data_IF_369282258758
#
_entry.id   IF_369282258758
#
_cell.length_a   1.000
_cell.length_b   1.000
_cell.length_c   1.000
_cell.angle_alpha   90.00
_cell.angle_beta   90.00
_cell.angle_gamma   90.00
#
_symmetry.space_group_name_H-M   'P 1'
#
loop_
_entity.id
_entity.type
_entity.pdbx_description
1 polymer ?
#
# COMPACT_ATOMS: atom_id res chain seq x y z
N UNK A 1 23.91 -15.90 -1.41
CA UNK A 1 24.42 -15.79 -2.57
C UNK A 1 23.89 -16.34 -3.16
N UNK A 2 23.73 -17.45 -3.66
CA UNK A 2 22.61 -18.20 -5.01
C UNK A 2 21.42 -17.78 -5.30
N UNK A 3 20.65 -16.66 -4.68
CA UNK A 3 19.74 -16.36 -4.70
C UNK A 3 19.17 -15.31 -5.55
N UNK A 4 20.34 -14.52 -4.56
CA UNK A 4 20.67 -13.09 -4.88
C UNK A 4 20.84 -12.65 -6.57
N UNK A 5 21.96 -13.97 -7.08
CA UNK A 5 22.33 -13.85 -8.59
C UNK A 5 21.00 -14.32 -9.57
N UNK A 6 20.35 -15.24 -9.22
CA UNK A 6 18.83 -15.44 -9.60
C UNK A 6 17.95 -14.02 -10.07
N UNK A 7 18.08 -13.39 -8.96
CA UNK A 7 17.27 -12.04 -9.27
C UNK A 7 17.92 -11.14 -9.76
N UNK A 8 18.56 -10.95 -9.75
CA UNK A 8 19.48 -10.33 -10.68
C UNK A 8 19.33 -10.72 -12.30
N UNK A 9 19.67 -11.82 -12.21
CA UNK A 9 19.43 -12.36 -13.70
C UNK A 9 18.56 -11.99 -14.41
N UNK A 10 17.16 -12.70 -13.41
CA UNK A 10 15.55 -12.40 -14.09
C UNK A 10 15.89 -10.89 -14.10
N UNK A 11 15.90 -9.72 -13.21
CA UNK A 11 15.40 -8.14 -13.21
C UNK A 11 16.51 -8.09 -14.83
N UNK A 12 17.75 -8.56 -15.02
CA UNK A 12 18.66 -7.93 -16.21
C UNK A 12 17.71 -9.00 -17.66
N UNK A 13 16.88 -10.24 -17.70
CA UNK A 13 16.40 -10.68 -18.29
C UNK A 13 15.14 -9.89 -19.07
N UNK A 14 14.25 -9.22 -17.79
CA UNK A 14 13.38 -8.58 -17.91
C UNK A 14 13.34 -7.49 -18.83
N UNK A 15 14.82 -6.37 -18.73
CA UNK A 15 15.15 -5.04 -19.35
C UNK A 15 15.22 -5.54 -20.48
N UNK A 16 16.49 -6.84 -20.94
CA UNK A 16 16.80 -7.24 -22.28
C UNK A 16 15.26 -7.41 -23.10
N UNK A 17 14.44 -8.32 -22.53
CA UNK A 17 13.24 -8.48 -22.81
C UNK A 17 12.23 -7.17 -24.11
N UNK A 18 12.12 -6.30 -23.04
CA UNK A 18 11.90 -5.16 -22.84
C UNK A 18 12.63 -3.84 -24.02
N UNK A 19 13.46 -3.91 -24.08
CA UNK A 19 14.49 -3.26 -24.95
C UNK A 19 14.06 -4.01 -26.71
N UNK A 20 14.28 -5.09 -26.57
CA UNK A 20 14.62 -5.86 -27.56
C UNK A 20 12.96 -5.84 -28.33
N UNK A 21 11.78 -5.55 -27.25
CA UNK A 21 10.04 -5.50 -27.77
C UNK A 21 10.03 -4.09 -28.41
N UNK A 22 10.35 -2.91 -27.66
CA UNK A 22 10.69 -1.43 -28.08
C UNK A 22 11.48 -1.30 -29.49
N UNK A 23 12.63 -2.51 -29.31
CA UNK A 23 13.13 -1.98 -30.81
C UNK A 23 12.50 -2.31 -31.95
N UNK A 24 11.47 -4.09 -31.79
CA UNK A 24 10.75 -4.68 -32.54
C UNK A 24 9.65 -3.76 -33.17
N UNK A 25 8.78 -2.84 -32.16
CA UNK A 25 7.51 -1.81 -32.58
C UNK A 25 7.91 -1.15 -33.28
N UNK A 26 9.24 0.19 -32.77
CA UNK A 26 9.73 0.81 -33.39
C UNK A 26 8.78 2.09 -33.04
N UNK A 27 7.70 2.23 -32.26
CA UNK A 27 6.53 3.60 -31.81
C UNK A 27 6.80 3.71 -30.47
N UNK A 28 7.08 5.23 -30.34
CA UNK A 28 6.95 5.19 -29.48
C UNK A 28 5.17 5.32 -28.13
N UNK A 29 4.73 5.67 -28.90
CA UNK A 29 3.32 5.82 -28.69
C UNK A 29 2.94 4.37 -28.25
N UNK A 30 3.13 3.57 -29.12
CA UNK A 30 3.09 2.06 -28.36
C UNK A 30 3.86 1.28 -27.36
N UNK A 31 5.16 1.61 -27.54
CA UNK A 31 6.01 0.83 -26.67
C UNK A 31 7.45 1.89 -26.31
N UNK A 32 7.24 2.60 -25.42
CA UNK A 32 8.50 3.70 -25.57
C UNK A 32 9.84 2.86 -24.72
N UNK A 33 11.46 3.12 -25.54
CA UNK A 33 12.71 2.52 -24.94
C UNK A 33 12.47 3.71 -23.50
N UNK A 34 13.46 2.39 -22.74
CA UNK A 34 13.69 2.69 -21.42
C UNK A 34 14.87 3.92 -21.60
N UNK A 35 15.42 4.55 -22.50
CA UNK A 35 15.76 5.89 -22.67
C UNK A 35 14.99 6.98 -23.02
N UNK A 36 13.87 7.03 -23.90
CA UNK A 36 13.03 7.61 -23.71
C UNK A 36 12.26 8.07 -22.35
N UNK A 37 12.10 6.85 -21.37
CA UNK A 37 11.18 6.95 -20.41
C UNK A 37 12.30 8.06 -19.26
N UNK A 38 13.15 7.11 -19.15
CA UNK A 38 14.48 7.89 -18.15
C UNK A 38 14.99 9.47 -19.09
N UNK A 39 14.85 9.98 -20.00
CA UNK A 39 14.55 11.37 -20.89
C UNK A 39 13.38 12.60 -20.43
N UNK A 40 12.26 11.43 -20.39
CA UNK A 40 10.72 12.09 -20.09
C UNK A 40 10.98 12.51 -18.27
N UNK A 41 11.36 11.80 -17.53
CA UNK A 41 11.95 11.60 -16.18
C UNK A 41 12.77 12.85 -15.76
N UNK A 42 13.69 13.29 -16.14
CA UNK A 42 14.64 13.94 -16.39
C UNK A 42 14.02 15.28 -16.71
N UNK A 43 13.17 15.63 -17.82
CA UNK A 43 12.45 16.67 -18.04
C UNK A 43 11.19 16.91 -17.21
N UNK A 44 10.86 16.03 -16.40
CA UNK A 44 9.54 16.48 -15.23
C UNK A 44 9.98 16.77 -14.30
N UNK A 45 11.61 16.37 -14.19
CA UNK A 45 12.51 16.86 -12.57
C UNK A 45 12.74 18.45 -12.94
N UNK A 46 13.24 18.75 -14.05
CA UNK A 46 13.61 20.32 -14.71
C UNK A 46 12.51 21.19 -14.88
N UNK A 47 10.98 20.49 -14.92
CA UNK A 47 10.01 21.09 -15.36
C UNK A 47 9.18 21.64 -13.91
N UNK A 48 9.48 20.79 -12.90
CA UNK A 48 9.29 21.10 -11.44
C UNK A 48 8.04 20.82 -11.04
N UNK A 49 7.56 19.85 -12.35
CA UNK A 49 6.04 19.26 -12.43
C UNK A 49 5.76 18.14 -11.40
N UNK A 50 6.75 17.20 -11.50
CA UNK A 50 6.79 15.64 -10.83
C UNK A 50 7.35 15.55 -9.60
N UNK A 51 8.01 16.60 -8.92
CA UNK A 51 8.15 16.77 -7.09
C UNK A 51 6.39 17.21 -6.38
N UNK A 52 5.84 18.12 -6.71
CA UNK A 52 4.74 18.58 -6.17
C UNK A 52 3.51 17.07 -6.11
N UNK A 53 3.78 16.17 -7.85
CA UNK A 53 2.96 15.40 -8.28
C UNK A 53 3.83 14.23 -7.05
N UNK A 54 4.60 13.78 -6.61
CA UNK A 54 4.91 12.77 -6.21
C UNK A 54 4.42 13.42 -4.49
N UNK A 55 4.51 14.70 -4.03
CA UNK A 55 4.62 14.54 -2.70
C UNK A 55 2.77 14.63 -2.64
N UNK A 56 2.09 15.17 -3.41
CA UNK A 56 0.69 15.06 -3.14
C UNK A 56 -0.08 13.99 -3.45
N UNK A 57 0.25 13.15 -3.99
CA UNK A 57 0.17 11.67 -4.16
C UNK A 57 0.48 10.78 -3.13
N UNK A 58 1.46 10.95 -2.80
CA UNK A 58 2.15 10.33 -1.26
C UNK A 58 1.52 10.61 0.10
N UNK A 59 1.03 12.19 0.34
CA UNK A 59 0.54 12.20 1.41
C UNK A 59 -0.63 11.80 1.48
N UNK A 60 -1.90 11.49 0.11
CA UNK A 60 -3.09 11.50 0.56
C UNK A 60 -2.88 9.53 0.89
N UNK A 61 -2.17 8.75 -0.41
CA UNK A 61 -1.62 7.34 0.36
C UNK A 61 -1.69 7.33 1.59
N UNK A 62 -0.49 7.69 2.26
CA UNK A 62 0.27 8.05 3.79
C UNK A 62 -1.21 8.55 4.93
N UNK A 63 -1.75 9.56 4.32
CA UNK A 63 -3.14 9.81 5.37
C UNK A 63 -4.32 8.39 5.20
N UNK A 64 -4.63 7.79 3.82
CA UNK A 64 -5.23 7.03 4.17
C UNK A 64 -4.74 5.45 4.68
N UNK A 65 -3.60 5.36 4.97
CA UNK A 65 -2.63 4.25 5.40
C UNK A 65 -2.97 4.39 6.59
N UNK A 66 -2.61 5.81 7.37
CA UNK A 66 -2.68 5.98 8.87
C UNK A 66 -4.21 5.90 9.17
N UNK A 67 -4.86 6.37 8.59
CA UNK A 67 -6.69 6.20 9.02
C UNK A 67 -6.92 4.63 9.58
N UNK A 68 -6.56 3.89 8.25
CA UNK A 68 -6.62 2.31 8.29
C UNK A 68 -5.62 1.56 9.21
N UNK A 69 -5.00 2.44 9.82
CA UNK A 69 -4.10 1.91 10.88
C UNK A 69 -4.58 1.53 12.24
N UNK A 70 -4.91 2.83 12.53
CA UNK A 70 -5.93 3.44 13.61
C UNK A 70 -6.88 2.94 13.87
N UNK A 71 -7.83 2.69 12.61
CA UNK A 71 -9.05 2.25 12.95
C UNK A 71 -8.87 0.59 12.49
N UNK A 72 -8.26 0.09 11.96
CA UNK A 72 -8.09 -1.59 11.85
C UNK A 72 -7.86 -1.75 13.05
N UNK A 73 -6.84 -1.16 14.11
CA UNK A 73 -6.21 -1.80 15.38
C UNK A 73 -7.54 -1.54 15.67
N UNK A 74 -8.16 -0.61 16.26
CA UNK A 74 -8.97 -0.40 17.33
C UNK A 74 -10.02 -1.82 16.94
N UNK A 75 -10.85 -1.45 15.85
CA UNK A 75 -11.86 -2.70 15.28
C UNK A 75 -11.78 -4.06 15.28
N UNK A 76 -10.51 -4.47 15.62
CA UNK A 76 -9.71 -5.36 15.63
C UNK A 76 -9.34 -6.11 17.35
N UNK A 77 -9.21 -5.18 17.58
CA UNK A 77 -8.89 -5.07 19.19
C UNK A 77 -10.29 -5.27 20.11
N UNK A 78 -11.31 -4.34 19.68
CA UNK A 78 -12.96 -4.59 20.47
C UNK A 78 -13.85 -6.02 19.60
N UNK A 79 -12.97 -6.23 18.34
CA UNK A 79 -13.57 -7.71 17.75
C UNK A 79 -13.43 -8.89 18.67
N UNK A 80 -11.77 -8.88 18.69
CA UNK A 80 -11.19 -9.67 19.59
C UNK A 80 -11.95 -9.52 21.21
N UNK A 81 -11.83 -8.69 21.71
CA UNK A 81 -12.56 -8.92 23.47
C UNK A 81 -13.83 -8.93 23.72
N UNK A 82 -14.76 -8.49 22.64
CA UNK A 82 -16.24 -9.00 22.38
C UNK A 82 -16.70 -9.94 21.50
N UNK A 83 -15.86 -10.81 20.68
CA UNK A 83 -16.38 -12.04 20.13
C UNK A 83 -16.69 -10.95 18.88
N UNK A 84 -16.93 -10.25 18.48
CA UNK A 84 -17.53 -9.87 17.62
C UNK A 84 -17.40 -10.18 16.03
N UNK A 85 -16.34 -10.78 15.82
CA UNK A 85 -16.13 -11.88 14.63
C UNK A 85 -17.09 -12.15 13.39
N UNK A 86 -17.78 -12.72 13.79
CA UNK A 86 -18.72 -13.47 12.97
C UNK A 86 -19.75 -12.40 12.80
N UNK A 87 -20.12 -11.25 13.44
CA UNK A 87 -20.41 -10.07 12.90
C UNK A 87 -20.18 -9.25 12.07
N UNK A 88 -18.74 -9.14 11.92
CA UNK A 88 -18.05 -8.19 11.09
C UNK A 88 -17.92 -8.73 9.48
N UNK A 89 -17.25 -10.30 9.93
CA UNK A 89 -16.76 -11.03 9.12
C UNK A 89 -17.88 -10.93 7.83
N UNK A 90 -19.08 -10.45 7.24
CA UNK A 90 -19.59 -10.43 6.16
C UNK A 90 -19.10 -8.84 5.71
N UNK A 91 -18.98 -8.29 6.42
CA UNK A 91 -18.78 -6.69 5.90
C UNK A 91 -17.15 -6.71 5.34
N UNK A 92 -16.14 -7.06 5.93
CA UNK A 92 -14.47 -7.55 5.48
C UNK A 92 -14.32 -8.48 4.78
N UNK A 93 -15.57 -9.27 4.89
CA UNK A 93 -15.48 -10.37 2.80
C UNK A 93 -15.98 -9.35 1.77
N UNK A 94 -17.04 -8.60 1.98
CA UNK A 94 -17.51 -7.45 0.97
C UNK A 94 -16.52 -6.46 0.37
N UNK A 95 -15.74 -5.71 1.61
CA UNK A 95 -14.70 -4.88 1.56
C UNK A 95 -13.20 -5.70 0.90
N UNK A 96 -12.80 -7.09 0.72
CA UNK A 96 -12.17 -7.54 0.12
C UNK A 96 -12.32 -8.01 -1.37
N UNK A 97 -13.72 -8.30 -1.84
CA UNK A 97 -14.29 -8.73 -2.71
C UNK A 97 -14.61 -7.50 -3.99
N UNK A 98 -14.87 -6.10 -3.49
CA UNK A 98 -15.16 -5.44 -4.14
C UNK A 98 -14.08 -5.08 -5.15
N UNK A 99 -14.40 -4.76 -6.75
CA UNK A 99 -13.13 -4.46 -7.29
C UNK A 99 -12.66 -2.92 -7.07
N UNK A 100 -11.57 -2.71 -6.81
CA UNK A 100 -11.12 -1.29 -6.67
C UNK A 100 -11.58 -0.35 -7.45
N UNK A 101 -12.16 -0.42 -8.54
CA UNK A 101 -12.54 0.79 -9.75
C UNK A 101 -13.84 0.74 -9.54
N UNK A 102 -14.68 -0.33 -8.66
CA UNK A 102 -15.94 -0.10 -8.86
C UNK A 102 -16.09 0.60 -7.38
N UNK A 103 -14.99 1.01 -5.76
CA UNK A 103 -15.11 1.82 -5.09
C UNK A 103 -14.63 3.08 -5.45
N UNK A 104 -13.97 3.29 -6.28
CA UNK A 104 -13.60 4.65 -6.62
C UNK A 104 -15.30 5.30 -7.55
N UNK A 105 -15.79 4.73 -8.48
CA UNK A 105 -17.00 5.37 -9.08
C UNK A 105 -17.61 5.26 -8.03
N UNK A 106 -18.06 4.28 -7.35
CA UNK A 106 -18.95 4.75 -6.37
C UNK A 106 -18.94 5.83 -5.76
N UNK A 107 -17.66 6.05 -5.08
CA UNK A 107 -17.26 6.88 -3.63
C UNK A 107 -17.07 8.66 -4.67
N UNK A 108 -16.78 8.54 -6.32
CA UNK A 108 -16.79 9.48 -7.37
C UNK A 108 -18.54 10.79 -7.14
N UNK A 109 -19.76 9.83 -6.60
CA UNK A 109 -21.18 10.37 -6.42
C UNK A 109 -21.25 11.38 -5.26
N UNK A 110 -20.22 10.98 -4.54
CA UNK A 110 -20.48 11.67 -2.59
C UNK A 110 -19.72 12.01 -2.57
N UNK A 111 -18.16 12.09 -2.84
CA UNK A 111 -16.95 12.68 -2.44
C UNK A 111 -16.02 13.39 -3.47
N UNK A 112 -15.65 14.66 -2.82
CA UNK A 112 -14.06 15.47 -3.69
C UNK A 112 -13.12 14.50 -4.27
N UNK A 113 -12.85 15.00 -5.48
CA UNK A 113 -12.01 14.31 -6.13
C UNK A 113 -10.63 13.79 -5.20
N UNK A 114 -10.45 15.14 -4.77
CA UNK A 114 -8.94 15.04 -4.21
C UNK A 114 -9.09 14.36 -2.82
N UNK A 115 -10.14 13.55 -2.31
CA UNK A 115 -10.84 12.48 -1.22
C UNK A 115 -10.57 11.11 -1.47
N UNK A 116 -10.51 11.18 -2.87
CA UNK A 116 -11.19 9.68 -3.84
C UNK A 116 -9.73 9.17 -2.89
N UNK A 117 -8.49 9.37 -3.26
CA UNK A 117 -7.20 9.02 -2.98
C UNK A 117 -7.35 7.90 -1.54
N UNK A 118 -7.64 9.34 -0.55
CA UNK A 118 -7.84 8.84 0.92
C UNK A 118 -8.63 7.47 1.00
N UNK A 119 -9.87 8.01 0.48
CA UNK A 119 -10.81 6.90 0.71
C UNK A 119 -10.36 5.35 0.34
N UNK A 120 -10.41 5.48 -1.20
CA UNK A 120 -9.71 4.07 -1.29
C UNK A 120 -8.78 3.53 -1.08
N UNK A 121 -7.55 4.19 -0.59
CA UNK A 121 -6.93 3.25 0.25
C UNK A 121 -7.43 2.91 1.39
N UNK A 122 -8.21 3.79 2.07
CA UNK A 122 -8.90 3.53 3.45
C UNK A 122 -9.65 1.82 2.99
N UNK A 123 -10.10 1.96 2.16
CA UNK A 123 -11.23 0.30 2.15
C UNK A 123 -10.27 -0.86 1.66
N UNK A 124 -9.27 -0.47 1.11
CA UNK A 124 -7.94 -1.44 0.24
C UNK A 124 -6.97 -1.94 2.09
N UNK A 125 -7.01 -0.79 2.67
CA UNK A 125 -5.90 -1.43 3.79
C UNK A 125 -6.80 -1.46 5.13
N UNK A 126 -8.08 -0.99 5.49
CA UNK A 126 -8.79 -1.06 6.44
C UNK A 126 -8.91 -2.53 6.75
N UNK A 127 -9.57 -3.92 5.79
CA UNK A 127 -9.37 -5.06 5.75
C UNK A 127 -8.30 -6.25 6.13
N UNK A 128 -7.06 -5.44 5.77
CA UNK A 128 -5.96 -6.08 5.84
C UNK A 128 -5.61 -5.85 6.86
N UNK A 129 -5.51 -4.73 7.38
CA UNK A 129 -4.77 -4.15 9.38
C UNK A 129 -5.81 -5.11 10.03
N UNK A 130 -7.15 -4.93 9.83
CA UNK A 130 -8.33 -5.50 10.38
C UNK A 130 -8.01 -7.19 11.11
N UNK A 131 -7.62 -7.66 9.92
CA UNK A 131 -7.47 -9.19 9.42
C UNK A 131 -6.24 -9.87 10.46
N UNK A 132 -4.97 -8.93 10.05
CA UNK A 132 -3.74 -9.43 10.72
C UNK A 132 -3.43 -9.49 11.94
N UNK A 133 -4.11 -8.21 12.46
CA UNK A 133 -3.91 -7.84 13.93
C UNK A 133 -5.21 -8.89 14.73
N UNK A 134 -6.25 -9.43 14.16
CA UNK A 134 -7.63 -10.04 15.05
C UNK A 134 -6.59 -11.23 14.77
N UNK A 135 -6.50 -11.94 14.03
CA UNK A 135 -5.58 -13.57 13.79
C UNK A 135 -4.29 -13.43 14.66
N UNK A 136 -3.55 -12.07 14.63
CA UNK A 136 -2.27 -12.08 15.71
C UNK A 136 -2.89 -12.20 17.48
N UNK A 137 -3.81 -11.68 17.57
CA UNK A 137 -4.49 -11.54 19.05
C UNK A 137 -4.94 -13.23 19.06
N UNK A 138 -5.74 -13.63 18.25
CA UNK A 138 -6.30 -14.89 18.65
C UNK A 138 -4.97 -16.13 19.08
N UNK A 139 -4.36 -16.15 17.69
CA UNK A 139 -3.51 -16.69 17.57
C UNK A 139 -2.04 -16.68 19.12
N UNK A 140 -2.16 -15.73 19.96
CA UNK A 140 -1.40 -15.74 21.26
C UNK A 140 -1.11 -16.97 22.01
N UNK A 141 -0.16 -17.85 22.42
CA UNK A 141 0.10 -18.31 23.07
C UNK A 141 -0.24 -18.95 24.10
N UNK A 142 -1.09 -19.52 24.17
CA UNK A 142 -2.50 -20.14 25.32
C UNK A 142 -1.45 -20.24 26.72
N UNK A 143 -0.64 -20.92 26.81
CA UNK A 143 0.23 -20.49 28.46
C UNK A 143 1.07 -18.90 28.58
N UNK A 144 0.90 -18.34 27.73
CA UNK A 144 1.24 -16.79 27.87
C UNK A 144 -0.08 -16.05 28.69
N UNK A 145 -1.14 -16.69 28.33
CA UNK A 145 -1.89 -16.04 28.80
C UNK A 145 -2.80 -16.71 30.14
N UNK A 146 -2.79 -18.06 30.21
CA UNK A 146 -2.62 -19.45 31.41
C UNK A 146 -1.81 -18.42 32.17
N UNK A 147 -0.49 -18.48 32.30
CA UNK A 147 0.53 -17.49 33.78
C UNK A 147 -0.30 -16.44 33.69
N UNK A 148 -0.53 -15.55 32.65
CA UNK A 148 -0.95 -14.22 33.72
C UNK A 148 -2.24 -14.15 34.25
N UNK A 149 -3.18 -15.22 34.32
CA UNK A 149 -4.48 -15.89 35.13
C UNK A 149 -3.92 -16.52 36.49
N UNK A 150 -2.59 -17.54 36.02
CA UNK A 150 -1.90 -17.93 37.65
C UNK A 150 -1.43 -16.38 38.47
N UNK A 151 -1.14 -15.72 37.63
CA UNK A 151 -0.58 -14.79 38.71
C UNK A 151 -1.05 -13.47 38.73
N UNK A 152 -2.58 -13.67 38.50
CA UNK A 152 -3.90 -12.36 38.66
C UNK A 152 -3.83 -11.40 38.18
N UNK A 153 -2.79 -11.20 36.89
CA UNK A 153 -2.12 -10.12 36.27
C UNK A 153 -3.78 -8.93 35.74
N UNK A 154 -3.78 -7.68 36.86
CA UNK A 154 -4.94 -6.80 35.77
C UNK A 154 -4.85 -6.82 34.36
N UNK A 155 -6.03 -6.42 33.65
CA UNK A 155 -6.41 -6.67 32.61
C UNK A 155 -5.58 -5.58 32.14
N UNK A 156 -5.14 -4.08 32.33
CA UNK A 156 -4.30 -3.62 31.69
C UNK A 156 -2.64 -3.78 31.22
N UNK A 157 -2.03 -4.66 32.43
CA UNK A 157 -1.19 -5.79 32.00
C UNK A 157 -0.62 -6.38 31.26
N UNK A 158 -2.09 -7.29 31.31
CA UNK A 158 -1.93 -8.02 30.62
C UNK A 158 -2.23 -7.49 28.60
N UNK A 159 -3.02 -6.58 28.89
CA UNK A 159 -2.68 -5.37 27.62
C UNK A 159 -1.65 -5.09 26.87
N UNK A 160 -0.88 -4.49 28.11
CA UNK A 160 0.44 -3.94 27.80
C UNK A 160 1.53 -4.70 27.67
N UNK A 161 1.58 -5.87 28.07
CA UNK A 161 2.61 -6.80 27.96
C UNK A 161 2.79 -8.27 26.84
N UNK A 162 1.15 -8.44 27.01
CA UNK A 162 1.06 -9.47 26.19
C UNK A 162 -0.08 -8.92 24.40
N UNK A 163 -0.76 -8.37 24.74
CA UNK A 163 -1.33 -8.21 23.67
C UNK A 163 -1.43 -7.32 22.70
N UNK A 164 -0.90 -5.49 23.16
CA UNK A 164 -0.06 -4.70 22.42
C UNK A 164 1.14 -4.78 21.83
N UNK A 165 1.95 -5.72 22.16
CA UNK A 165 3.28 -6.02 21.33
C UNK A 165 3.07 -7.14 20.13
N UNK A 166 1.88 -8.17 20.33
CA UNK A 166 0.86 -8.80 18.95
C UNK A 166 0.77 -8.11 18.33
N UNK A 167 -0.48 -6.94 18.86
CA UNK A 167 -0.71 -6.25 17.61
C UNK A 167 0.31 -4.89 17.17
N UNK A 168 1.34 -4.43 17.72
CA UNK A 168 2.56 -4.29 17.29
C UNK A 168 2.92 -4.65 15.83
N UNK A 169 3.34 -5.75 16.21
CA UNK A 169 4.06 -6.72 15.09
C UNK A 169 3.18 -7.18 14.33
N UNK A 170 2.23 -7.44 14.17
CA UNK A 170 1.00 -7.47 12.90
C UNK A 170 0.89 -6.27 12.43
N UNK A 171 0.92 -5.41 13.10
CA UNK A 171 0.14 -4.04 12.06
C UNK A 171 1.42 -3.77 11.70
N UNK A 172 2.28 -3.92 11.90
CA UNK A 172 4.09 -3.35 11.08
C UNK A 172 4.36 -4.28 9.75
N UNK A 173 4.20 -5.43 10.50
CA UNK A 173 3.55 -6.45 9.20
C UNK A 173 2.41 -6.31 8.22
N UNK A 174 1.51 -5.87 8.65
CA UNK A 174 0.44 -5.03 7.50
C UNK A 174 0.55 -4.04 6.70
N UNK A 175 1.08 -3.12 7.48
CA UNK A 175 1.97 -1.64 7.05
C UNK A 175 2.57 -2.13 5.48
N UNK A 176 3.65 -3.27 5.98
CA UNK A 176 3.95 -3.73 4.34
C UNK A 176 3.39 -3.86 3.51
N UNK A 177 2.86 -4.80 3.67
CA UNK A 177 1.41 -5.87 2.68
C UNK A 177 0.62 -4.43 2.07
N UNK A 178 0.28 -3.18 2.90
CA UNK A 178 -0.72 -2.44 2.61
C UNK A 178 -0.06 -1.43 1.94
N UNK A 179 1.31 -0.71 2.07
CA UNK A 179 1.62 0.13 1.06
C UNK A 179 2.07 -0.06 0.03
N UNK A 180 2.42 -1.68 -0.37
CA UNK A 180 2.69 -2.14 -1.78
C UNK A 180 1.24 -1.50 -2.67
N UNK A 181 0.30 -2.41 -2.24
CA UNK A 181 -1.05 -1.75 -2.43
C UNK A 181 -1.81 -0.15 -2.50
N UNK A 182 -2.04 0.26 -1.33
CA UNK A 182 -2.69 1.28 -1.56
C UNK A 182 -1.85 2.16 -2.50
N UNK A 183 -0.19 2.13 -3.05
CA UNK A 183 0.04 3.41 -4.07
C UNK A 183 -0.33 2.35 -5.08
N UNK A 184 -0.61 1.29 -5.39
CA UNK A 184 -1.49 0.87 -6.75
C UNK A 184 -2.70 1.45 -6.90
N UNK A 185 -3.01 1.22 -5.80
CA UNK A 185 -5.07 1.49 -5.49
C UNK A 185 -4.93 3.29 -5.46
N UNK A 186 -4.33 4.15 -4.89
CA UNK A 186 -4.16 5.54 -4.44
C UNK A 186 -4.10 5.85 -6.30
N UNK A 187 -2.95 5.65 -6.52
CA UNK A 187 -2.79 6.34 -8.16
C UNK A 187 -3.27 6.20 -8.70
N UNK A 188 -4.32 4.70 -9.14
CA UNK A 188 -4.92 4.73 -9.40
C UNK A 188 -6.78 4.91 -9.51
N UNK A 189 -6.98 5.52 -8.11
CA UNK A 189 -8.06 6.32 -7.70
C UNK A 189 -7.87 7.70 -8.22
N UNK A 190 -6.53 8.48 -8.37
CA UNK A 190 -6.41 9.27 -8.96
C UNK A 190 -6.49 9.79 -10.25
N UNK A 191 -6.11 8.97 -10.96
CA UNK A 191 -6.23 8.87 -12.43
C UNK A 191 -7.89 9.13 -12.85
N UNK A 192 -8.66 7.93 -12.39
CA UNK A 192 -10.20 7.73 -12.48
C UNK A 192 -10.96 8.66 -12.17
N UNK A 193 -10.57 9.26 -11.07
CA UNK A 193 -11.29 10.60 -10.52
C UNK A 193 -10.92 11.95 -11.07
N UNK A 194 -9.92 11.82 -11.52
CA UNK A 194 -9.24 13.22 -12.36
C UNK A 194 -9.25 14.10 -10.82
N UNK A 195 -8.55 13.63 -9.64
CA UNK A 195 -8.15 14.48 -8.96
C UNK A 195 -6.47 15.15 -8.86
N UNK A 196 -7.01 16.36 -8.72
CA UNK A 196 -5.48 17.50 -9.65
C UNK A 196 -4.46 17.29 -8.31
N UNK A 197 -3.46 17.87 -9.16
CA UNK A 197 -2.13 17.82 -8.74
C UNK A 197 -1.35 16.50 -8.12
N UNK A 198 -1.98 15.31 -8.70
CA UNK A 198 -0.91 14.06 -8.13
C UNK A 198 -0.19 13.53 -9.17
N UNK A 199 0.49 12.41 -9.03
CA UNK A 199 0.82 11.58 -9.88
C UNK A 199 -0.34 11.11 -10.88
N UNK A 200 -1.62 10.78 -10.27
CA UNK A 200 -2.21 10.25 -10.92
C UNK A 200 -3.22 11.09 -12.00
N UNK A 201 -3.36 12.14 -11.64
CA UNK A 201 -3.37 13.35 -12.71
C UNK A 201 -2.50 13.32 -13.74
N UNK A 202 -0.93 13.74 -13.80
CA UNK A 202 -0.19 13.59 -14.76
C UNK A 202 -0.29 12.11 -15.70
N UNK A 203 -0.25 11.04 -15.27
CA UNK A 203 -0.75 9.93 -16.03
C UNK A 203 -2.35 9.63 -16.55
N UNK A 204 -3.10 10.73 -16.22
CA UNK A 204 -4.60 11.05 -17.23
C UNK A 204 -4.26 11.59 -18.21
N UNK A 205 -3.50 12.90 -17.78
CA UNK A 205 -3.22 14.04 -19.08
C UNK A 205 -1.95 13.11 -19.96
N UNK A 206 -1.12 12.26 -19.44
CA UNK A 206 -0.52 11.34 -20.35
C UNK A 206 -1.56 10.68 -21.47
N UNK A 207 -1.84 9.76 -20.61
CA UNK A 207 -3.04 9.25 -21.62
C UNK A 207 -3.91 9.93 -22.45
N UNK A 208 -4.62 11.19 -22.01
CA UNK A 208 -4.92 11.96 -23.46
C UNK A 208 -3.92 12.45 -24.52
N UNK A 209 -3.34 12.35 -23.98
CA UNK A 209 -2.13 12.94 -25.07
C UNK A 209 -1.47 12.00 -25.66
N UNK A 210 -1.67 11.16 -25.96
CA UNK A 210 -0.94 9.54 -26.15
C UNK A 210 0.30 9.59 -25.84
N UNK A 211 1.12 10.27 -24.68
CA UNK A 211 2.35 10.63 -24.30
C UNK A 211 2.86 9.01 -23.29
N UNK A 212 3.00 8.00 -24.02
CA UNK A 212 3.19 6.68 -23.63
C UNK A 212 4.93 7.42 -22.59
N UNK A 213 5.88 7.69 -22.99
CA UNK A 213 7.11 7.97 -22.59
C UNK A 213 6.64 8.74 -20.92
N UNK A 214 5.71 9.43 -20.82
CA UNK A 214 5.34 10.13 -20.08
C UNK A 214 4.61 9.05 -18.99
N UNK A 215 3.60 8.56 -19.41
CA UNK A 215 2.78 7.56 -18.68
C UNK A 215 3.57 6.32 -18.01
N UNK A 216 4.81 5.72 -19.27
CA UNK A 216 5.28 4.82 -18.34
C UNK A 216 6.50 5.58 -17.29
N UNK A 217 6.79 6.29 -17.43
CA UNK A 217 7.73 7.49 -16.59
C UNK A 217 7.01 7.58 -15.34
N UNK A 218 6.01 8.04 -15.18
CA UNK A 218 4.83 8.03 -14.17
C UNK A 218 4.37 6.68 -13.12
N UNK A 219 4.63 6.00 -13.98
CA UNK A 219 4.11 4.56 -13.61
C UNK A 219 5.24 4.32 -13.21
N UNK A 220 6.67 4.03 -13.09
CA UNK A 220 7.86 3.94 -12.69
C UNK A 220 8.09 4.38 -11.56
N UNK A 221 7.76 5.73 -11.03
CA UNK A 221 7.70 6.60 -10.16
C UNK A 221 7.19 5.90 -8.74
N UNK A 222 5.67 5.60 -9.62
CA UNK A 222 4.64 5.41 -8.40
C UNK A 222 5.19 3.47 -8.01
N UNK A 223 5.82 3.06 -8.69
CA UNK A 223 6.71 1.94 -8.15
C UNK A 223 8.00 1.64 -7.44
N UNK A 224 8.60 3.17 -7.68
CA UNK A 224 9.65 3.33 -7.14
C UNK A 224 8.88 3.39 -5.28
N UNK A 225 8.80 4.94 -5.50
CA UNK A 225 7.94 5.40 -3.89
C UNK A 225 7.06 3.61 -3.28
N UNK A 226 6.83 3.29 -3.99
CA UNK A 226 5.56 2.00 -3.75
C UNK A 226 7.17 0.93 -2.69
N UNK A 227 7.51 0.71 -3.60
CA UNK A 227 9.49 -0.25 -3.13
C UNK A 227 10.11 0.51 -2.07
N UNK A 228 10.22 1.62 -2.36
CA UNK A 228 10.47 2.44 -0.85
C UNK A 228 9.92 2.48 0.38
N UNK A 229 8.19 2.52 0.22
CA UNK A 229 8.00 2.46 1.54
C UNK A 229 7.80 1.30 1.95
N UNK A 230 7.52 0.26 1.28
CA UNK A 230 7.38 -1.02 1.70
C UNK A 230 9.12 -1.41 2.05
N UNK A 231 10.45 -0.83 1.86
CA UNK A 231 11.48 -1.46 2.37
C UNK A 231 12.08 -0.48 3.92
N UNK A 232 11.20 0.68 3.94
CA UNK A 232 10.99 1.81 4.82
C UNK A 232 10.54 0.28 6.08
N UNK A 233 9.25 0.15 5.48
CA UNK A 233 7.82 -0.34 6.78
C UNK A 233 8.75 -1.99 6.90
N UNK A 234 9.49 -2.58 6.12
CA UNK A 234 9.67 -3.80 6.46
C UNK A 234 11.19 -3.85 7.44
N UNK A 235 11.68 -2.48 6.95
CA UNK A 235 13.16 -2.03 8.06
C UNK A 235 12.44 -1.76 9.43
N UNK A 236 11.35 -0.83 9.85
CA UNK A 236 10.32 -0.63 11.26
C UNK A 236 10.69 -2.34 11.79
N UNK A 237 9.58 -2.94 11.19
CA UNK A 237 9.09 -4.11 11.96
C UNK A 237 10.97 -5.14 12.25
N UNK A 238 11.33 -5.24 11.47
CA UNK A 238 12.74 -5.96 11.94
C UNK A 238 13.46 -5.12 12.74
N UNK A 239 13.45 -3.89 13.23
CA UNK A 239 13.83 -3.30 14.34
C UNK A 239 12.59 -3.12 15.47
N UNK A 240 11.45 -3.51 15.44
CA UNK A 240 10.98 -3.71 16.21
C UNK A 240 10.95 -5.07 16.87
N UNK A 241 10.84 -5.84 15.88
CA UNK A 241 11.10 -6.95 16.20
C UNK A 241 12.05 -7.68 17.28
N UNK A 242 13.10 -7.20 17.03
CA UNK A 242 14.48 -6.94 18.24
C UNK A 242 14.00 -6.54 19.66
N UNK A 243 13.07 -5.87 19.58
CA UNK A 243 12.61 -5.08 21.17
C UNK A 243 11.29 -6.06 22.02
N UNK A 244 11.32 -6.84 20.99
CA UNK A 244 10.48 -7.90 21.81
C UNK A 244 10.43 -9.42 21.62
N UNK A 245 11.67 -9.82 21.34
CA UNK A 245 11.95 -11.24 21.39
C UNK A 245 13.68 -11.41 22.72
#
# INVERSE_FOLDING_TARGET
MKTSKKRFLGAVALIIIWSVAALIVDDEIILPSFIAVFKRIALMIQSHTLQPAILKTTVRILVGVLISIIFGNILSYVSYKFKLKEYLEPLFSILRTIPVISIVLIVLFFAEKNLLSIIVVIFVTLPIVYENVYNSLTNINKGKLELAAVYELKSFTVFRYIELPAIVKSTLMSLRIALGLSFKAGATSEVVSGATGGLGELMYISKLSFDMPELIAITFIVIILSFIFEMIAGFLYKRTLKIYD
#
